data_IF_570566850821
#
_entry.id   IF_570566850821
#
_cell.length_a   1.000
_cell.length_b   1.000
_cell.length_c   1.000
_cell.angle_alpha   90.00
_cell.angle_beta   90.00
_cell.angle_gamma   90.00
#
_symmetry.space_group_name_H-M   'P 1'
#
loop_
_entity.id
_entity.type
_entity.pdbx_description
1 polymer ?
#
# COMPACT_ATOMS: atom_id res chain seq x y z
N UNK A 1 -4.10 59.93 16.19
CA UNK A 1 -4.77 58.88 15.91
C UNK A 1 -3.88 57.78 15.57
N UNK A 2 -3.71 57.12 16.65
CA UNK A 2 -3.40 55.30 17.07
C UNK A 2 -4.14 54.82 16.03
N UNK A 3 -3.59 54.09 14.94
CA UNK A 3 -4.57 52.46 14.49
C UNK A 3 -4.16 51.58 15.24
N UNK A 4 -5.04 51.36 16.29
CA UNK A 4 -4.95 49.67 16.66
C UNK A 4 -5.50 48.78 15.40
N UNK A 5 -4.92 48.01 15.22
CA UNK A 5 -5.20 46.89 14.33
C UNK A 5 -4.84 46.30 15.54
N UNK A 6 -6.41 45.77 15.33
CA UNK A 6 -7.29 45.01 16.15
C UNK A 6 -7.54 43.28 15.35
N UNK A 7 -6.35 42.60 15.49
CA UNK A 7 -5.68 41.36 14.91
C UNK A 7 -6.83 40.25 15.71
N UNK A 8 -8.43 40.34 15.03
CA UNK A 8 -9.42 39.16 15.80
C UNK A 8 -8.93 38.15 14.89
N UNK A 9 -8.23 37.20 14.11
CA UNK A 9 -7.84 36.35 13.67
C UNK A 9 -6.43 36.42 12.56
N UNK A 10 -5.47 35.17 13.48
CA UNK A 10 -4.18 34.69 12.81
C UNK A 10 -5.09 33.55 11.44
N UNK A 11 -5.27 34.41 10.28
CA UNK A 11 -5.67 33.39 9.12
C UNK A 11 -4.15 32.55 8.75
N UNK A 12 -4.09 31.19 9.27
CA UNK A 12 -3.29 30.16 9.05
C UNK A 12 -3.62 29.88 7.54
N UNK A 13 -2.90 29.51 6.56
CA UNK A 13 -3.49 28.94 5.09
C UNK A 13 -4.11 27.18 5.52
N UNK A 14 -5.21 27.47 5.19
CA UNK A 14 -5.74 25.84 5.51
C UNK A 14 -5.37 24.79 4.35
N UNK A 15 -5.41 23.72 4.09
CA UNK A 15 -5.08 22.65 3.30
C UNK A 15 -5.66 21.58 3.79
N UNK A 16 -6.80 21.06 2.69
CA UNK A 16 -7.55 19.59 3.24
C UNK A 16 -7.08 18.64 2.22
N UNK A 17 -6.42 17.71 2.67
CA UNK A 17 -6.23 16.95 1.29
C UNK A 17 -6.52 15.23 2.18
N UNK A 18 -7.13 14.66 0.91
CA UNK A 18 -7.26 13.06 1.46
C UNK A 18 -6.92 12.32 0.30
N UNK A 19 -6.20 11.25 1.25
CA UNK A 19 -5.26 10.35 1.15
C UNK A 19 -5.82 8.93 0.35
N UNK A 20 -6.36 8.35 -0.61
CA UNK A 20 -7.08 6.95 -0.77
C UNK A 20 -6.05 5.90 -0.26
N UNK A 21 -5.90 4.93 0.67
CA UNK A 21 -5.41 4.01 1.64
C UNK A 21 -6.06 2.48 1.32
N UNK A 22 -7.11 2.88 0.52
CA UNK A 22 -7.80 1.33 -0.22
C UNK A 22 -8.22 1.60 -1.30
N UNK A 23 -8.73 0.50 -1.97
CA UNK A 23 -9.57 0.02 -3.16
C UNK A 23 -11.08 0.45 -3.27
N UNK A 24 -11.77 0.95 -2.08
CA UNK A 24 -12.97 1.24 -1.99
C UNK A 24 -13.02 2.51 -1.56
N UNK A 25 -14.04 3.36 -2.43
CA UNK A 25 -13.89 5.02 -2.06
C UNK A 25 -14.91 5.48 -1.23
N UNK A 26 -14.91 4.32 0.09
CA UNK A 26 -15.61 4.79 1.42
C UNK A 26 -14.76 5.45 2.68
N UNK A 27 -15.82 5.83 3.40
CA UNK A 27 -15.27 6.85 4.56
C UNK A 27 -13.82 5.92 5.20
N UNK A 28 -13.78 4.75 5.31
CA UNK A 28 -12.65 3.88 5.67
C UNK A 28 -11.72 3.66 5.25
N UNK A 29 -11.91 4.03 3.99
CA UNK A 29 -10.70 3.30 2.69
C UNK A 29 -9.85 5.18 2.58
N UNK A 30 -9.99 5.93 3.13
CA UNK A 30 -9.67 7.32 2.64
C UNK A 30 -9.51 8.12 4.50
N UNK A 31 -8.19 8.58 4.53
CA UNK A 31 -7.78 8.91 5.32
C UNK A 31 -7.52 11.24 4.93
N UNK A 32 -8.31 11.60 5.83
CA UNK A 32 -8.30 12.66 5.80
C UNK A 32 -7.65 14.13 6.96
N UNK A 33 -6.90 14.54 5.98
CA UNK A 33 -6.32 15.55 6.43
C UNK A 33 -6.70 16.81 6.46
N UNK A 34 -6.76 17.65 7.47
CA UNK A 34 -7.06 18.79 7.82
C UNK A 34 -6.41 19.73 8.77
N UNK A 35 -6.12 20.97 7.79
CA UNK A 35 -4.51 21.37 8.52
C UNK A 35 -5.58 22.50 9.42
N UNK A 36 -6.78 22.90 8.88
CA UNK A 36 -7.27 24.01 9.95
C UNK A 36 -7.10 24.23 11.18
N UNK A 37 -6.20 25.40 11.25
CA UNK A 37 -5.71 25.62 12.87
C UNK A 37 -6.71 26.76 12.63
N UNK A 38 -7.30 27.81 13.89
CA UNK A 38 -8.00 28.71 14.13
C UNK A 38 -8.38 28.85 15.11
N UNK A 39 -7.54 29.85 15.42
CA UNK A 39 -7.04 30.78 16.65
C UNK A 39 -8.62 31.65 16.88
N UNK A 40 -9.39 31.31 17.55
CA UNK A 40 -10.09 32.83 17.85
C UNK A 40 -8.97 33.80 19.16
N UNK A 41 -9.22 34.93 18.84
CA UNK A 41 -8.25 36.10 19.65
C UNK A 41 -8.85 36.99 20.22
N UNK A 42 -10.58 37.11 19.38
CA UNK A 42 -11.38 38.42 19.74
C UNK A 42 -12.18 38.08 21.05
N UNK A 43 -11.52 39.01 21.88
CA UNK A 43 -12.39 39.29 23.19
C UNK A 43 -11.61 39.90 23.87
N UNK A 44 -10.06 39.48 23.69
CA UNK A 44 -8.90 39.34 24.62
C UNK A 44 -8.13 40.96 24.56
N UNK A 45 -8.33 41.23 25.34
CA UNK A 45 -7.82 42.97 25.89
C UNK A 45 -6.18 42.66 25.82
N UNK A 46 -5.44 43.33 25.53
CA UNK A 46 -3.47 43.15 26.05
C UNK A 46 -3.56 43.79 27.17
N UNK A 47 -4.21 43.70 28.37
CA UNK A 47 -4.07 43.98 29.66
C UNK A 47 -3.99 42.50 30.11
N UNK A 48 -2.21 42.77 30.66
CA UNK A 48 -1.94 41.39 31.14
C UNK A 48 -3.01 40.95 32.41
N UNK A 49 -3.68 41.08 33.38
CA UNK A 49 -4.44 41.30 34.46
C UNK A 49 -5.71 40.48 34.19
N UNK A 50 -6.29 40.14 33.04
CA UNK A 50 -7.50 39.55 32.92
C UNK A 50 -7.90 38.03 32.56
N UNK A 51 -8.31 37.48 33.48
CA UNK A 51 -8.46 35.86 33.24
C UNK A 51 -8.87 35.89 32.08
N UNK A 52 -9.28 36.42 30.85
CA UNK A 52 -9.64 35.99 29.84
C UNK A 52 -8.87 35.66 29.12
N UNK A 53 -7.41 36.92 28.88
CA UNK A 53 -5.98 36.02 28.33
C UNK A 53 -5.44 34.59 28.56
N UNK A 54 -5.60 34.02 29.89
CA UNK A 54 -5.74 32.77 30.59
C UNK A 54 -6.30 32.12 29.92
N UNK A 55 -8.05 31.93 29.82
CA UNK A 55 -9.25 31.30 29.15
C UNK A 55 -8.74 30.87 27.74
N UNK A 56 -8.07 32.06 26.68
CA UNK A 56 -7.88 31.88 25.82
C UNK A 56 -6.28 31.08 25.73
N UNK A 57 -5.40 30.82 26.46
CA UNK A 57 -4.68 30.22 26.34
C UNK A 57 -4.79 28.96 26.89
N UNK A 58 -5.83 28.70 27.26
CA UNK A 58 -6.66 27.27 27.47
C UNK A 58 -7.55 26.81 26.78
N UNK A 59 -7.69 27.46 26.13
CA UNK A 59 -8.29 27.18 24.43
C UNK A 59 -7.46 26.56 23.71
N UNK A 60 -6.16 27.34 23.15
CA UNK A 60 -5.46 27.05 22.37
C UNK A 60 -5.28 25.50 22.29
N UNK A 61 -4.29 25.64 23.96
CA UNK A 61 -4.10 24.60 24.35
C UNK A 61 -5.09 23.34 24.37
N UNK A 62 -6.16 22.75 24.55
CA UNK A 62 -7.28 22.05 24.69
C UNK A 62 -6.98 22.07 22.45
N UNK A 63 -7.37 22.80 21.26
CA UNK A 63 -7.07 22.68 20.48
C UNK A 63 -6.23 22.05 19.49
N UNK A 64 -4.61 22.54 20.55
CA UNK A 64 -3.61 21.55 20.22
C UNK A 64 -3.65 20.19 20.43
N UNK A 65 -4.46 19.96 22.15
CA UNK A 65 -4.26 18.50 21.70
C UNK A 65 -5.61 17.59 21.49
N UNK A 66 -6.47 18.37 20.78
CA UNK A 66 -7.78 17.66 19.56
C UNK A 66 -6.77 17.25 18.31
N UNK A 67 -5.99 18.65 17.97
CA UNK A 67 -5.49 18.36 16.58
C UNK A 67 -4.02 17.36 17.00
N UNK A 68 -3.45 16.99 18.25
CA UNK A 68 -2.44 15.95 18.08
C UNK A 68 -2.93 14.55 18.01
N UNK A 69 -4.26 14.92 18.53
CA UNK A 69 -5.11 13.62 18.81
C UNK A 69 -5.69 13.38 17.56
N UNK A 70 -6.11 13.81 17.02
CA UNK A 70 -6.37 13.42 14.97
C UNK A 70 -5.18 12.88 14.35
N UNK A 71 -3.88 13.70 14.60
CA UNK A 71 -2.90 13.22 14.12
C UNK A 71 -2.38 11.92 14.70
N UNK A 72 -2.55 11.50 15.32
CA UNK A 72 -1.92 10.01 16.18
C UNK A 72 -2.92 9.14 16.06
N UNK A 73 -4.17 9.23 15.46
CA UNK A 73 -5.43 8.38 14.99
C UNK A 73 -5.23 8.52 13.72
N UNK A 74 -4.32 9.51 12.60
CA UNK A 74 -4.47 9.18 11.43
C UNK A 74 -2.86 8.75 10.88
N UNK A 75 -1.94 8.64 12.42
CA UNK A 75 -0.67 7.75 12.20
C UNK A 75 -1.10 6.19 12.05
N UNK A 76 -2.03 6.13 13.28
CA UNK A 76 -2.14 4.59 12.97
C UNK A 76 -2.95 3.85 11.81
N UNK A 77 -3.94 4.49 11.46
CA UNK A 77 -4.47 4.36 10.23
C UNK A 77 -3.65 4.33 8.94
N UNK A 78 -2.42 4.94 8.49
CA UNK A 78 -1.46 4.66 8.51
C UNK A 78 -0.52 4.24 8.04
N UNK A 79 -0.28 3.33 9.40
CA UNK A 79 0.76 1.92 9.94
C UNK A 79 0.10 0.96 10.05
N UNK A 80 -1.84 1.49 10.37
CA UNK A 80 -2.48 -0.34 9.73
C UNK A 80 -2.55 -0.49 7.91
N UNK A 81 -3.07 0.23 7.07
CA UNK A 81 -2.74 0.53 6.05
C UNK A 81 -1.30 -0.01 5.78
N UNK A 82 -0.02 0.36 5.69
CA UNK A 82 0.99 -0.16 5.74
C UNK A 82 1.28 -1.27 5.87
N UNK A 83 0.85 -1.73 6.83
CA UNK A 83 1.02 -3.89 7.18
C UNK A 83 0.10 -4.11 6.38
N UNK A 84 -1.03 -3.56 6.01
CA UNK A 84 -2.27 -4.25 5.08
C UNK A 84 -1.51 -4.67 3.56
N UNK A 85 -0.77 -3.42 3.00
CA UNK A 85 0.20 -3.41 1.53
C UNK A 85 0.95 -4.36 1.95
N UNK A 86 1.77 -4.01 2.88
CA UNK A 86 2.58 -5.64 3.12
C UNK A 86 1.95 -6.95 2.96
N UNK A 87 1.36 -7.23 3.71
CA UNK A 87 0.71 -8.85 3.47
C UNK A 87 0.24 -8.97 1.94
N UNK A 88 -0.52 -7.67 0.94
CA UNK A 88 -1.06 -7.97 0.21
C UNK A 88 0.89 -8.18 -1.07
N UNK A 89 1.45 -7.47 -0.62
CA UNK A 89 2.93 -8.02 -1.35
C UNK A 89 3.38 -9.08 -1.41
N UNK A 90 3.14 -9.93 0.03
CA UNK A 90 3.94 -11.14 0.05
C UNK A 90 2.85 -12.31 -0.41
N UNK A 91 1.54 -11.89 -0.58
CA UNK A 91 0.49 -12.68 -1.20
C UNK A 91 0.95 -12.66 -2.01
N UNK A 92 0.66 -11.82 -3.12
CA UNK A 92 0.92 -11.60 -4.37
C UNK A 92 2.36 -11.81 -5.22
N UNK A 93 3.37 -11.64 -4.37
CA UNK A 93 4.83 -12.12 -4.70
C UNK A 93 4.77 -13.51 -4.30
N UNK A 94 4.05 -14.61 -3.73
CA UNK A 94 3.96 -16.11 -3.62
C UNK A 94 3.23 -16.24 -4.52
N UNK A 95 1.75 -15.94 -4.91
CA UNK A 95 1.13 -16.46 -5.79
C UNK A 95 1.91 -16.22 -6.85
N UNK A 96 2.61 -15.06 -7.72
CA UNK A 96 3.68 -15.20 -8.90
C UNK A 96 4.67 -15.89 -8.75
N UNK A 97 5.15 -16.34 -7.58
CA UNK A 97 6.19 -17.72 -7.16
C UNK A 97 5.50 -18.82 -8.28
N UNK A 98 4.50 -19.22 -7.58
CA UNK A 98 3.82 -20.56 -7.30
C UNK A 98 3.12 -20.42 -8.98
N UNK A 99 2.97 -19.37 -9.76
CA UNK A 99 2.83 -19.41 -11.10
C UNK A 99 3.72 -19.18 -12.04
N UNK A 100 4.96 -18.69 -12.15
CA UNK A 100 6.22 -18.57 -12.31
C UNK A 100 6.66 -20.51 -12.57
N UNK A 101 6.55 -20.94 -11.29
CA UNK A 101 7.09 -22.42 -11.41
C UNK A 101 5.95 -23.19 -11.85
N UNK A 102 4.91 -23.42 -11.54
CA UNK A 102 3.80 -23.78 -12.84
C UNK A 102 4.22 -24.19 -14.10
N UNK A 103 4.21 -22.70 -14.49
CA UNK A 103 5.23 -22.17 -16.18
C UNK A 103 6.21 -23.07 -16.66
N UNK A 104 7.18 -22.89 -15.37
CA UNK A 104 8.57 -23.74 -15.79
C UNK A 104 8.44 -25.01 -15.49
N UNK A 105 7.72 -25.44 -14.60
CA UNK A 105 7.15 -26.82 -14.79
C UNK A 105 6.87 -28.07 -15.98
N UNK A 106 5.77 -26.87 -16.73
CA UNK A 106 5.04 -27.25 -17.44
C UNK A 106 6.28 -27.72 -18.80
N UNK A 107 7.19 -25.58 -19.21
CA UNK A 107 7.84 -25.81 -19.99
C UNK A 107 9.10 -27.25 -19.75
N UNK A 108 9.43 -27.34 -18.98
CA UNK A 108 9.69 -28.46 -18.09
C UNK A 108 9.77 -29.97 -18.86
N UNK A 109 8.78 -30.35 -18.66
CA UNK A 109 7.80 -31.77 -18.94
C UNK A 109 7.58 -31.85 -20.02
N UNK A 110 7.36 -30.48 -20.84
CA UNK A 110 7.18 -30.36 -22.16
C UNK A 110 9.03 -30.93 -23.22
N UNK A 111 9.37 -30.21 -22.51
CA UNK A 111 11.06 -30.48 -22.98
C UNK A 111 11.78 -31.95 -22.68
N UNK A 112 11.29 -32.62 -21.55
CA UNK A 112 11.89 -33.86 -21.40
C UNK A 112 11.45 -34.71 -22.10
N UNK A 113 9.85 -34.47 -22.77
CA UNK A 113 9.27 -35.67 -23.31
C UNK A 113 9.27 -35.38 -24.44
N UNK A 114 10.03 -34.44 -25.61
CA UNK A 114 10.20 -34.10 -26.56
C UNK A 114 11.55 -35.17 -26.66
N UNK A 115 12.82 -35.09 -25.08
CA UNK A 115 13.92 -35.52 -25.48
C UNK A 115 13.46 -37.54 -25.66
N UNK A 116 12.48 -37.48 -24.40
CA UNK A 116 12.13 -39.00 -24.68
C UNK A 116 11.83 -39.76 -26.08
N UNK A 117 11.23 -38.81 -26.68
CA UNK A 117 10.45 -39.08 -28.17
C UNK A 117 11.55 -39.42 -29.42
N UNK A 118 12.90 -38.02 -28.82
CA UNK A 118 13.77 -38.49 -29.85
C UNK A 118 14.63 -39.52 -29.45
N UNK A 119 14.97 -40.00 -27.97
CA UNK A 119 15.95 -41.45 -27.97
C UNK A 119 14.87 -42.71 -28.17
N UNK A 120 13.50 -42.51 -28.14
CA UNK A 120 12.71 -43.39 -28.62
C UNK A 120 12.80 -43.68 -29.62
N UNK A 121 12.73 -42.94 -30.12
CA UNK A 121 12.51 -42.71 -31.89
C UNK A 121 13.64 -43.41 -32.96
N UNK A 122 15.07 -42.71 -31.81
CA UNK A 122 16.41 -44.04 -32.31
C UNK A 122 16.54 -45.14 -31.77
N UNK A 123 15.89 -45.49 -30.67
CA UNK A 123 15.97 -46.85 -30.11
C UNK A 123 15.13 -47.86 -31.40
N UNK A 124 14.12 -47.27 -31.55
CA UNK A 124 12.79 -48.02 -32.56
C UNK A 124 13.26 -47.67 -33.92
N UNK A 125 14.10 -46.98 -34.29
CA UNK A 125 14.77 -47.20 -36.12
C UNK A 125 16.11 -47.98 -35.58
N UNK A 126 16.69 -48.29 -34.56
CA UNK A 126 17.70 -49.26 -34.32
C UNK A 126 17.14 -50.39 -34.32
N UNK A 127 16.02 -50.59 -33.73
CA UNK A 127 14.93 -52.39 -33.41
C UNK A 127 14.85 -52.48 -34.57
N UNK A 128 13.93 -51.33 -35.08
CA UNK A 128 13.13 -51.31 -37.12
C UNK A 128 13.87 -52.20 -38.01
N UNK A 129 15.72 -51.87 -37.72
CA UNK A 129 16.22 -52.35 -38.75
C UNK A 129 17.39 -53.73 -38.20
N UNK A 130 16.99 -53.89 -36.72
CA UNK A 130 17.34 -55.49 -36.91
C UNK A 130 16.12 -56.74 -36.98
N UNK A 131 15.13 -55.93 -37.26
CA UNK A 131 14.14 -56.97 -37.03
C UNK A 131 13.79 -58.42 -38.59
N UNK A 132 14.01 -57.35 -39.63
CA UNK A 132 14.66 -57.93 -40.87
C UNK A 132 15.44 -58.87 -40.95
N UNK A 133 16.65 -58.92 -40.33
CA UNK A 133 17.86 -59.64 -40.49
C UNK A 133 17.35 -60.92 -40.08
N UNK A 134 16.49 -60.67 -38.56
CA UNK A 134 16.41 -62.04 -37.81
C UNK A 134 14.91 -62.98 -38.82
N UNK A 135 14.29 -62.03 -39.65
CA UNK A 135 13.66 -62.68 -40.50
C UNK A 135 13.69 -63.50 -42.07
N UNK A 136 14.91 -62.97 -41.98
CA UNK A 136 15.93 -63.86 -43.36
C UNK A 136 16.53 -65.02 -42.35
N UNK A 137 16.24 -65.24 -41.48
CA UNK A 137 17.86 -66.38 -40.65
C UNK A 137 16.20 -67.61 -40.66
N UNK A 138 15.27 -67.29 -41.06
CA UNK A 138 13.99 -67.94 -40.59
C UNK A 138 13.15 -69.18 -41.35
N UNK A 139 13.92 -68.41 -42.69
CA UNK A 139 13.64 -68.99 -44.56
C UNK A 139 15.05 -69.63 -44.63
#
# INVERSE_FOLDING_TARGET
SVCEANITAVPLRSVSTTLQIGIYSDSSCQINFDSNFQFDLSGVDAGIETVEAFNAIVAFENLLSEKATQLGAVQNRLESALESIEVNINNLTSSRSTIRDADIAEVSSQYIQQQILQQASATLMATANQMPAIALQLI
#
